data_IF_162499327371
#
_entry.id   IF_162499327371
#
_cell.length_a   1.000
_cell.length_b   1.000
_cell.length_c   1.000
_cell.angle_alpha   90.00
_cell.angle_beta   90.00
_cell.angle_gamma   90.00
#
_symmetry.space_group_name_H-M   'P 1'
#
loop_
_entity.id
_entity.type
_entity.pdbx_description
1 polymer ?
#
# COMPACT_ATOMS: atom_id res chain seq x y z
N UNK A 1 -27.30 -53.70 -63.23
CA UNK A 1 -28.11 -52.12 -62.93
C UNK A 1 -27.83 -51.32 -61.36
N UNK A 2 -26.65 -51.57 -61.36
CA UNK A 2 -26.38 -51.02 -60.14
C UNK A 2 -24.45 -50.62 -60.07
N UNK A 3 -24.91 -49.05 -61.31
CA UNK A 3 -23.14 -48.68 -61.60
C UNK A 3 -23.54 -47.00 -62.10
N UNK A 4 -24.66 -46.09 -62.06
CA UNK A 4 -25.20 -44.98 -62.03
C UNK A 4 -25.44 -43.86 -61.23
N UNK A 5 -25.62 -44.07 -59.94
CA UNK A 5 -25.65 -43.26 -58.73
C UNK A 5 -24.35 -42.75 -57.84
N UNK A 6 -23.25 -43.26 -58.32
CA UNK A 6 -21.97 -42.23 -57.72
C UNK A 6 -21.89 -41.35 -58.56
N UNK A 7 -22.20 -40.82 -59.47
CA UNK A 7 -21.17 -39.66 -59.99
C UNK A 7 -21.80 -38.64 -59.52
N UNK A 8 -23.28 -38.08 -59.15
CA UNK A 8 -24.26 -37.23 -58.49
C UNK A 8 -23.46 -36.45 -57.24
N UNK A 9 -22.78 -37.17 -56.03
CA UNK A 9 -22.82 -36.30 -54.65
C UNK A 9 -21.53 -36.17 -55.15
N UNK A 10 -20.46 -35.83 -55.52
CA UNK A 10 -19.18 -35.49 -55.23
C UNK A 10 -18.98 -34.61 -56.23
N UNK A 11 -20.20 -33.91 -56.48
CA UNK A 11 -19.81 -32.59 -56.95
C UNK A 11 -20.10 -31.08 -56.38
N UNK A 12 -20.89 -31.48 -55.33
CA UNK A 12 -21.71 -30.44 -54.62
C UNK A 12 -20.59 -29.89 -52.91
N UNK A 13 -19.97 -30.76 -52.54
CA UNK A 13 -18.50 -30.50 -51.59
C UNK A 13 -17.72 -29.94 -51.94
N UNK A 14 -17.26 -29.47 -52.45
CA UNK A 14 -16.33 -28.49 -53.27
C UNK A 14 -16.46 -27.35 -53.67
N UNK A 15 -17.61 -26.54 -52.96
CA UNK A 15 -17.49 -25.25 -53.17
C UNK A 15 -18.35 -24.15 -52.18
N UNK A 16 -18.21 -24.53 -50.77
CA UNK A 16 -18.26 -23.63 -49.55
C UNK A 16 -16.84 -23.76 -48.72
N UNK A 17 -15.76 -23.66 -49.04
CA UNK A 17 -14.42 -23.44 -48.28
C UNK A 17 -13.78 -22.10 -48.66
N UNK A 18 -14.32 -21.21 -48.76
CA UNK A 18 -13.75 -19.82 -49.09
C UNK A 18 -14.82 -18.90 -48.66
N UNK A 19 -14.96 -18.42 -47.45
CA UNK A 19 -15.78 -17.15 -47.23
C UNK A 19 -15.32 -16.99 -45.40
N UNK A 20 -14.37 -17.45 -44.70
CA UNK A 20 -14.54 -16.71 -43.48
C UNK A 20 -12.82 -16.64 -42.93
N UNK A 21 -12.37 -15.38 -43.90
CA UNK A 21 -10.95 -14.75 -43.40
C UNK A 21 -11.47 -13.14 -43.07
N UNK A 22 -11.89 -12.71 -42.08
CA UNK A 22 -12.24 -11.22 -41.99
C UNK A 22 -13.04 -11.53 -40.88
N UNK A 23 -12.32 -10.96 -39.60
CA UNK A 23 -12.40 -10.41 -38.28
C UNK A 23 -12.12 -11.34 -37.44
N UNK A 24 -10.77 -10.66 -37.10
CA UNK A 24 -10.08 -11.23 -35.71
C UNK A 24 -10.89 -9.84 -35.06
N UNK A 25 -11.72 -9.30 -34.85
CA UNK A 25 -11.93 -8.02 -34.35
C UNK A 25 -11.38 -8.33 -33.01
N UNK A 26 -9.88 -7.53 -32.90
CA UNK A 26 -9.03 -7.74 -31.64
C UNK A 26 -10.07 -6.72 -30.47
N UNK A 27 -10.48 -7.87 -29.36
CA UNK A 27 -11.07 -7.71 -28.08
C UNK A 27 -10.12 -6.58 -27.69
N UNK A 28 -10.73 -5.10 -27.72
CA UNK A 28 -10.04 -4.44 -26.75
C UNK A 28 -10.24 -4.61 -25.48
N UNK A 29 -9.23 -5.02 -24.92
CA UNK A 29 -9.05 -5.27 -23.52
C UNK A 29 -9.48 -4.49 -22.71
N UNK A 30 -10.66 -4.35 -22.28
CA UNK A 30 -11.16 -3.04 -21.51
C UNK A 30 -10.61 -2.74 -20.18
N UNK A 31 -9.75 -1.98 -19.97
CA UNK A 31 -9.20 -1.98 -18.83
C UNK A 31 -9.94 -2.24 -17.72
N UNK A 32 -9.41 -4.14 -17.07
CA UNK A 32 -10.45 -4.06 -15.84
C UNK A 32 -10.56 -2.95 -14.96
N UNK A 33 -11.89 -2.74 -14.74
CA UNK A 33 -12.21 -1.44 -13.47
C UNK A 33 -12.01 -1.99 -12.41
N UNK A 34 -10.90 -1.40 -11.75
CA UNK A 34 -10.44 -1.71 -10.53
C UNK A 34 -11.73 -1.12 -9.27
N UNK A 35 -12.65 -2.41 -8.90
CA UNK A 35 -13.31 -2.00 -8.00
C UNK A 35 -13.01 -0.94 -6.56
N UNK A 36 -14.17 0.02 -6.40
CA UNK A 36 -14.01 0.42 -5.10
C UNK A 36 -13.71 -0.48 -4.41
N UNK A 37 -13.25 -0.33 -2.94
CA UNK A 37 -12.84 -1.42 -1.91
C UNK A 37 -14.70 -1.07 -0.65
N UNK A 38 -15.06 -2.27 -0.51
CA UNK A 38 -15.64 -1.96 0.30
C UNK A 38 -15.40 -1.58 1.96
N UNK A 39 -14.19 -1.74 1.88
CA UNK A 39 -13.51 -1.48 3.35
C UNK A 39 -12.25 -1.46 2.76
N UNK A 40 -11.02 -0.11 4.06
CA UNK A 40 -9.76 0.01 3.56
C UNK A 40 -9.51 -0.28 5.14
N UNK A 41 -8.15 -1.51 5.59
CA UNK A 41 -7.61 -1.36 6.44
C UNK A 41 -6.66 -0.56 6.56
N UNK A 42 -6.55 0.03 7.04
CA UNK A 42 -5.14 1.45 7.33
C UNK A 42 -3.80 0.72 8.46
N UNK A 43 -3.32 0.32 7.77
CA UNK A 43 -2.23 -0.40 8.49
C UNK A 43 -0.71 0.81 8.90
N UNK A 44 -0.61 1.29 10.38
CA UNK A 44 0.62 2.17 10.19
C UNK A 44 1.45 1.83 11.38
N UNK A 45 3.03 1.83 10.56
CA UNK A 45 3.96 1.46 11.23
C UNK A 45 4.90 2.34 11.62
N UNK A 46 4.98 3.40 12.51
CA UNK A 46 5.49 4.35 12.70
C UNK A 46 6.25 4.16 13.67
N UNK A 47 7.62 4.79 13.11
CA UNK A 47 9.09 4.89 14.09
C UNK A 47 8.78 5.99 14.96
N UNK A 48 9.78 5.68 16.27
CA UNK A 48 9.65 6.70 17.34
C UNK A 48 11.36 6.11 18.20
N UNK A 49 12.33 6.01 17.09
CA UNK A 49 13.22 5.91 17.74
C UNK A 49 14.00 7.10 17.95
N UNK A 50 15.33 6.92 18.39
CA UNK A 50 15.92 8.73 18.95
C UNK A 50 15.87 9.76 18.27
N UNK A 51 16.20 9.23 16.24
CA UNK A 51 16.23 10.15 15.59
C UNK A 51 15.57 10.87 15.36
N UNK A 52 13.65 10.61 15.38
CA UNK A 52 12.83 11.17 15.90
C UNK A 52 12.67 12.35 16.86
N UNK A 53 13.75 12.71 17.39
CA UNK A 53 13.79 13.34 18.72
C UNK A 53 13.53 15.18 17.79
N UNK A 54 12.38 15.57 18.86
CA UNK A 54 12.35 17.30 18.12
C UNK A 54 10.97 17.23 17.13
N UNK A 55 10.54 16.22 16.75
CA UNK A 55 9.83 15.82 15.82
C UNK A 55 8.37 15.50 16.97
N UNK A 56 8.05 15.41 17.96
CA UNK A 56 6.82 14.42 18.45
C UNK A 56 5.82 14.92 18.05
N UNK A 57 5.65 16.76 18.45
CA UNK A 57 4.54 17.30 17.90
C UNK A 57 4.04 17.34 16.85
N UNK A 58 5.09 17.33 15.74
CA UNK A 58 4.21 17.35 14.54
C UNK A 58 3.84 15.76 13.73
N UNK A 59 4.30 14.77 13.97
CA UNK A 59 4.23 13.72 14.35
C UNK A 59 2.84 13.18 14.54
N UNK A 60 2.65 13.38 15.93
CA UNK A 60 1.25 13.58 16.99
C UNK A 60 -0.06 14.50 15.86
N UNK A 61 0.40 15.46 16.01
CA UNK A 61 -0.13 16.32 14.84
C UNK A 61 -0.46 15.74 14.11
N UNK A 62 0.68 15.42 12.71
CA UNK A 62 -0.19 14.85 11.41
C UNK A 62 -1.06 13.18 11.59
N UNK A 63 -0.47 12.84 12.34
CA UNK A 63 -1.42 11.40 12.77
C UNK A 63 -2.78 11.74 13.26
N UNK A 64 -2.83 12.83 14.03
CA UNK A 64 -4.33 13.23 14.67
C UNK A 64 -4.82 13.62 13.31
N UNK A 65 -4.39 14.82 12.48
CA UNK A 65 -4.82 15.33 11.10
C UNK A 65 -5.44 14.50 10.09
N UNK A 66 -4.73 13.25 9.92
CA UNK A 66 -4.73 12.34 8.84
C UNK A 66 -5.36 11.41 9.61
N UNK A 67 -6.14 10.93 10.74
CA UNK A 67 -7.15 10.62 11.24
C UNK A 67 -8.44 11.13 10.68
N UNK A 68 -8.55 12.17 11.93
CA UNK A 68 -9.77 12.93 11.36
C UNK A 68 -10.47 13.59 9.92
N UNK A 69 -9.17 13.53 8.91
CA UNK A 69 -9.48 13.19 7.78
C UNK A 69 -10.34 12.09 7.13
N UNK A 70 -9.78 11.32 7.14
CA UNK A 70 -10.31 9.68 7.05
C UNK A 70 -11.33 9.59 7.59
N UNK A 71 -11.50 9.93 8.79
CA UNK A 71 -13.02 9.58 9.26
C UNK A 71 -14.54 10.44 8.47
N UNK A 72 -14.08 11.01 7.54
CA UNK A 72 -14.84 11.47 6.89
C UNK A 72 -15.48 10.93 5.46
N UNK A 73 -14.43 9.86 5.32
CA UNK A 73 -14.95 8.97 4.29
C UNK A 73 -16.11 7.75 4.20
N UNK A 74 -16.36 7.80 3.15
CA UNK A 74 -17.89 7.05 3.08
C UNK A 74 -17.64 5.51 3.29
N UNK A 75 -16.12 5.21 2.53
CA UNK A 75 -15.96 3.80 3.12
C UNK A 75 -15.33 3.89 4.47
N UNK A 76 -15.85 2.85 4.90
CA UNK A 76 -15.47 2.14 6.31
C UNK A 76 -13.78 1.72 6.02
N UNK A 77 -13.38 2.72 7.26
CA UNK A 77 -11.25 2.29 7.64
C UNK A 77 -11.48 1.50 8.94
N UNK A 78 -10.65 0.63 8.95
CA UNK A 78 -10.33 -0.07 10.18
C UNK A 78 -8.85 0.44 10.70
N UNK A 79 -8.43 0.55 11.16
CA UNK A 79 -7.04 0.86 11.77
C UNK A 79 -6.40 0.08 12.63
N UNK A 80 -4.81 -0.50 12.10
CA UNK A 80 -4.15 -0.90 12.95
C UNK A 80 -2.83 -0.07 13.28
N UNK A 81 -2.72 0.40 14.29
CA UNK A 81 -1.28 1.02 14.47
C UNK A 81 -0.48 0.52 15.15
N UNK A 82 1.00 0.70 15.03
CA UNK A 82 1.85 0.60 15.79
C UNK A 82 2.95 1.55 15.69
N UNK A 83 3.55 1.25 17.07
CA UNK A 83 4.77 2.19 17.06
C UNK A 83 6.06 1.56 17.71
N UNK A 84 6.74 1.97 16.90
CA UNK A 84 8.20 1.04 17.16
C UNK A 84 9.61 1.89 16.92
N UNK A 85 10.28 1.33 17.95
CA UNK A 85 11.73 1.78 18.34
C UNK A 85 12.76 0.31 18.10
N UNK A 86 13.37 -0.15 19.41
CA UNK A 86 13.62 -1.28 20.08
C UNK A 86 12.88 -2.50 20.14
N UNK A 87 11.41 -1.94 20.59
CA UNK A 87 10.23 -2.52 21.00
C UNK A 87 8.72 -2.34 19.72
N UNK A 88 7.95 -2.71 20.40
CA UNK A 88 6.79 -2.41 19.72
C UNK A 88 5.67 -2.32 20.38
N UNK A 89 4.82 -1.52 20.05
CA UNK A 89 4.18 -0.84 20.91
C UNK A 89 2.65 -0.70 19.92
N UNK A 90 1.97 -1.66 20.06
CA UNK A 90 0.02 -1.69 18.98
C UNK A 90 -1.08 -0.92 20.18
N UNK A 91 -0.56 0.61 19.16
CA UNK A 91 -1.63 1.51 19.92
C UNK A 91 -3.59 0.95 19.65
N UNK A 92 -3.51 0.22 17.94
CA UNK A 92 -4.66 -0.40 17.88
C UNK A 92 -4.58 -1.51 16.83
N UNK A 93 -5.66 -2.40 16.87
CA UNK A 93 -5.99 -3.57 16.37
C UNK A 93 -7.11 -3.60 15.23
N UNK A 94 -6.98 -3.58 14.08
CA UNK A 94 -8.48 -3.51 13.63
C UNK A 94 -9.65 -2.29 14.13
N UNK A 95 -9.10 -1.14 14.50
CA UNK A 95 -9.95 -0.31 15.15
C UNK A 95 -10.50 0.60 14.16
N UNK A 96 -12.41 0.61 14.49
CA UNK A 96 -13.16 1.40 13.30
C UNK A 96 -12.61 2.65 13.22
N UNK A 97 -12.08 3.56 12.95
CA UNK A 97 -11.48 4.51 12.57
C UNK A 97 -12.25 5.73 13.64
N UNK A 98 -13.71 5.85 13.28
CA UNK A 98 -14.66 6.49 14.46
C UNK A 98 -13.87 6.91 15.79
N UNK A 99 -13.42 5.38 16.23
CA UNK A 99 -13.13 4.66 17.93
C UNK A 99 -12.11 5.68 18.20
N UNK A 100 -11.06 5.78 17.12
CA UNK A 100 -9.49 5.90 17.24
C UNK A 100 -9.60 7.22 17.66
N UNK A 101 -8.94 7.58 19.05
CA UNK A 101 -8.58 8.44 19.83
C UNK A 101 -7.39 9.14 19.38
N UNK A 102 -7.39 10.55 19.40
CA UNK A 102 -5.86 11.33 19.33
C UNK A 102 -4.42 10.67 19.79
N UNK A 103 -3.65 10.13 19.44
CA UNK A 103 -2.24 9.96 19.74
C UNK A 103 -1.81 11.25 20.54
N UNK A 104 -0.76 10.81 21.63
CA UNK A 104 -0.46 12.00 22.96
C UNK A 104 0.79 12.03 22.77
N UNK A 105 1.65 12.75 23.85
CA UNK A 105 2.72 12.56 24.01
C UNK A 105 3.24 11.45 25.16
N UNK A 106 1.74 10.51 25.61
CA UNK A 106 2.56 9.69 26.51
C UNK A 106 2.15 8.62 25.67
N UNK A 107 1.78 8.16 24.98
CA UNK A 107 1.91 7.46 23.83
C UNK A 107 3.06 7.17 22.65
N UNK A 108 3.21 8.64 22.50
CA UNK A 108 4.65 8.63 21.70
C UNK A 108 5.92 9.44 22.61
N UNK A 109 6.47 8.37 22.75
CA UNK A 109 8.04 8.50 23.72
C UNK A 109 8.64 8.35 22.65
N UNK A 110 9.41 8.72 22.37
CA UNK A 110 11.03 9.21 21.36
C UNK A 110 12.10 8.40 21.68
N UNK A 111 13.14 7.66 21.72
CA UNK A 111 13.99 6.90 22.16
C UNK A 111 14.52 5.64 21.39
N UNK A 112 15.52 5.10 22.03
CA UNK A 112 15.84 3.76 21.45
C UNK A 112 16.66 3.69 20.37
N UNK A 113 16.46 2.71 19.41
CA UNK A 113 16.97 1.93 18.48
C UNK A 113 16.11 1.65 17.15
N UNK A 114 16.37 1.45 15.95
CA UNK A 114 15.60 1.13 14.81
C UNK A 114 15.03 -0.22 14.65
N UNK A 115 14.32 -1.16 15.21
CA UNK A 115 13.87 -2.58 14.98
C UNK A 115 12.89 -2.71 13.79
N UNK A 116 12.68 -1.92 12.69
CA UNK A 116 12.15 -1.81 11.78
C UNK A 116 11.34 -3.23 10.93
N UNK A 117 12.42 -4.24 10.85
CA UNK A 117 12.04 -5.35 10.41
C UNK A 117 11.11 -6.29 11.06
N UNK A 118 11.42 -5.72 12.52
CA UNK A 118 10.66 -6.62 13.66
C UNK A 118 9.00 -5.99 13.70
N UNK A 119 8.84 -4.79 13.79
CA UNK A 119 8.11 -4.31 13.65
C UNK A 119 7.20 -4.48 12.28
N UNK A 120 7.33 -4.01 11.12
CA UNK A 120 6.82 -4.79 9.70
C UNK A 120 6.61 -6.16 10.01
N UNK A 121 7.60 -7.28 10.38
CA UNK A 121 7.21 -8.68 9.91
C UNK A 121 5.84 -8.90 10.72
N UNK A 122 6.16 -8.66 12.24
CA UNK A 122 4.97 -8.71 13.33
C UNK A 122 3.68 -8.03 13.05
N UNK A 123 3.81 -6.82 12.39
CA UNK A 123 2.70 -6.23 12.15
C UNK A 123 1.99 -7.20 10.71
N UNK A 124 2.49 -7.18 9.76
CA UNK A 124 2.10 -8.28 8.97
C UNK A 124 1.24 -9.69 9.48
N UNK A 125 2.10 -10.35 10.03
CA UNK A 125 1.24 -11.46 11.13
C UNK A 125 0.09 -10.87 11.84
N UNK A 126 0.06 -9.84 12.34
CA UNK A 126 -1.05 -9.55 13.02
C UNK A 126 -2.16 -9.38 11.93
N UNK A 127 -1.77 -8.25 11.19
CA UNK A 127 -3.00 -8.21 9.91
C UNK A 127 -3.77 -9.06 9.56
N UNK A 128 -3.09 -10.24 9.11
CA UNK A 128 -3.25 -11.22 8.06
C UNK A 128 -4.31 -12.09 9.25
N UNK A 129 -3.76 -12.02 10.00
CA UNK A 129 -5.32 -12.92 11.23
C UNK A 129 -6.37 -12.43 11.18
N UNK A 130 -7.00 -11.07 11.00
CA UNK A 130 -8.32 -10.34 10.72
C UNK A 130 -8.99 -11.09 9.70
N UNK A 131 -10.16 -11.53 10.08
CA UNK A 131 -10.87 -12.49 9.06
C UNK A 131 -11.75 -11.58 8.24
N UNK A 132 -11.85 -9.73 8.51
CA UNK A 132 -11.59 -9.02 7.49
C UNK A 132 -11.11 -8.33 6.57
N UNK A 133 -9.63 -9.07 6.85
CA UNK A 133 -8.82 -8.52 5.86
C UNK A 133 -8.78 -9.63 4.99
N UNK A 134 -8.89 -10.78 4.83
CA UNK A 134 -9.52 -11.95 4.15
C UNK A 134 -10.74 -11.64 3.26
N UNK A 135 -11.20 -10.76 3.22
CA UNK A 135 -12.40 -10.79 2.44
C UNK A 135 -11.81 -9.85 0.83
N UNK A 136 -12.45 -10.16 -0.26
CA UNK A 136 -12.45 -9.58 -1.49
C UNK A 136 -12.54 -8.15 -1.31
N UNK A 137 -13.89 -7.54 -0.62
CA UNK A 137 -14.32 -6.12 -0.80
C UNK A 137 -12.69 -5.19 0.41
N UNK A 138 -12.26 -6.15 0.97
CA UNK A 138 -10.73 -5.51 2.17
C UNK A 138 -9.53 -5.16 1.17
N UNK A 139 -9.90 -4.07 1.05
CA UNK A 139 -8.15 -2.93 0.37
C UNK A 139 -7.41 -2.72 1.48
N UNK A 140 -6.25 -3.31 1.98
CA UNK A 140 -5.33 -3.07 2.54
C UNK A 140 -4.29 -2.26 2.61
N UNK A 141 -4.05 -1.38 3.10
CA UNK A 141 -3.26 -0.11 3.42
C UNK A 141 -1.95 0.23 4.02
N UNK A 142 -0.35 -0.73 3.41
CA UNK A 142 0.14 -0.62 4.83
C UNK A 142 1.41 0.32 4.91
N UNK A 143 1.55 1.42 5.49
CA UNK A 143 1.73 2.35 6.08
C UNK A 143 3.50 2.12 6.37
N UNK A 144 4.58 3.01 5.94
CA UNK A 144 5.69 2.37 6.78
C UNK A 144 6.50 3.82 6.58
N UNK A 145 5.97 4.62 8.05
CA UNK A 145 6.84 6.04 8.35
C UNK A 145 8.49 5.48 8.96
N UNK A 146 9.77 6.43 8.56
CA UNK A 146 10.50 5.59 9.30
C UNK A 146 11.53 7.01 9.03
N UNK A 147 12.58 7.69 10.18
CA UNK A 147 13.44 8.30 9.83
C UNK A 147 15.29 7.95 10.30
N UNK A 148 14.46 6.73 10.19
CA UNK A 148 16.13 5.80 10.64
C UNK A 148 16.42 4.63 9.59
N UNK A 149 17.82 4.29 9.81
CA UNK A 149 17.94 2.77 8.89
C UNK A 149 17.79 1.97 10.02
N UNK A 150 17.24 0.21 9.46
CA UNK A 150 17.48 -0.82 10.31
C UNK A 150 18.65 -1.43 10.90
N UNK A 151 18.65 -1.11 12.21
CA UNK A 151 20.07 -1.41 13.29
C UNK A 151 19.65 -2.28 14.34
N UNK A 152 18.69 -2.88 14.61
CA UNK A 152 18.05 -3.78 15.73
C UNK A 152 17.44 -4.96 16.18
N UNK A 153 16.70 -5.05 14.66
CA UNK A 153 15.38 -6.16 14.58
C UNK A 153 16.51 -7.42 14.94
N UNK A 154 16.00 -8.40 15.38
CA UNK A 154 16.16 -9.46 15.96
C UNK A 154 15.18 -10.89 15.57
N UNK A 155 14.25 -10.37 15.08
CA UNK A 155 13.25 -11.80 15.12
C UNK A 155 13.18 -11.76 13.60
N UNK A 156 13.28 -10.94 12.02
CA UNK A 156 13.03 -11.20 11.02
C UNK A 156 14.27 -10.73 11.00
N UNK A 157 14.81 -11.20 9.68
CA UNK A 157 15.69 -11.28 8.43
C UNK A 157 14.89 -9.78 7.36
N UNK A 158 15.73 -9.40 6.71
CA UNK A 158 15.40 -8.02 5.63
C UNK A 158 14.75 -9.48 4.62
N UNK A 159 15.49 -10.20 4.01
CA UNK A 159 15.01 -11.47 2.93
C UNK A 159 13.87 -11.74 3.75
N UNK A 160 13.36 -12.05 4.87
CA UNK A 160 12.15 -12.87 5.25
C UNK A 160 10.81 -11.54 4.95
N UNK A 161 10.94 -10.33 5.63
CA UNK A 161 10.28 -9.00 5.20
C UNK A 161 9.92 -9.16 3.71
N UNK A 162 10.88 -9.02 3.27
CA UNK A 162 10.89 -8.54 1.37
C UNK A 162 10.10 -9.82 0.78
N UNK A 163 9.86 -11.28 1.03
CA UNK A 163 9.13 -12.40 1.23
C UNK A 163 8.06 -12.12 1.41
N UNK A 164 7.71 -11.68 3.02
CA UNK A 164 6.26 -11.49 3.34
C UNK A 164 5.25 -10.04 2.70
N UNK A 165 6.37 -9.12 2.25
CA UNK A 165 6.35 -7.52 1.75
C UNK A 165 5.44 -8.39 0.02
N UNK A 166 6.62 -8.96 -0.47
CA UNK A 166 5.83 -9.12 -2.13
C UNK A 166 4.76 -10.36 -2.32
N UNK A 167 4.84 -11.12 -1.55
CA UNK A 167 3.50 -12.29 -1.13
C UNK A 167 2.31 -11.77 -0.89
N UNK A 168 2.41 -10.58 0.06
CA UNK A 168 1.01 -9.89 0.15
C UNK A 168 0.45 -8.96 -0.96
N UNK A 169 2.10 -8.26 -1.66
CA UNK A 169 1.15 -7.55 -2.80
C UNK A 169 0.71 -8.70 -3.52
N UNK A 170 1.72 -9.65 -4.32
CA UNK A 170 1.16 -10.41 -5.46
C UNK A 170 -0.42 -11.57 -5.14
N UNK A 171 -0.43 -11.88 -4.03
CA UNK A 171 -1.31 -12.87 -3.60
C UNK A 171 -2.51 -12.13 -2.89
N UNK A 172 -2.40 -11.44 -2.39
CA UNK A 172 -3.41 -10.12 -1.21
C UNK A 172 -3.83 -8.97 -1.73
N UNK A 173 -3.34 -8.05 -2.80
CA UNK A 173 -3.21 -7.23 -3.53
C UNK A 173 -3.37 -5.77 -2.30
N UNK A 174 -1.85 -6.60 -1.11
CA UNK A 174 -2.38 -5.21 -0.19
C UNK A 174 -1.02 -4.05 -0.88
N UNK A 175 -1.53 -2.88 -0.37
CA UNK A 175 -0.14 -1.81 -0.72
C UNK A 175 0.23 -1.75 0.26
N UNK A 176 1.68 -1.54 -0.05
CA UNK A 176 2.83 -0.97 0.74
C UNK A 176 3.24 -0.14 0.18
N UNK A 177 3.04 1.48 1.19
CA UNK A 177 4.12 2.67 1.31
C UNK A 177 5.01 2.85 2.39
N UNK A 178 5.95 3.49 1.90
CA UNK A 178 7.41 3.67 2.66
C UNK A 178 7.59 5.04 2.58
N UNK A 179 7.56 5.47 3.46
CA UNK A 179 8.10 7.30 3.44
C UNK A 179 9.41 7.33 4.57
N UNK A 180 10.50 7.40 3.58
CA UNK A 180 11.80 7.39 5.18
C UNK A 180 12.22 8.71 4.76
N UNK A 181 12.93 9.03 6.14
CA UNK A 181 13.49 10.78 5.89
C UNK A 181 15.14 10.46 6.10
N UNK A 182 16.01 11.72 5.35
CA UNK A 182 16.89 11.73 5.15
C UNK A 182 17.72 10.53 4.38
N UNK A 183 17.28 9.37 4.02
CA UNK A 183 17.87 7.86 3.38
C UNK A 183 17.22 8.19 2.06
N UNK A 184 17.86 7.24 1.71
CA UNK A 184 17.43 6.83 -0.27
C UNK A 184 16.23 5.36 0.25
N UNK A 185 15.03 6.83 0.52
CA UNK A 185 13.80 5.52 0.73
C UNK A 185 13.14 4.73 0.09
N UNK A 186 13.89 4.54 -1.33
CA UNK A 186 13.28 4.13 -2.77
C UNK A 186 14.14 2.91 -2.56
N UNK A 187 15.46 2.62 -2.02
CA UNK A 187 16.77 2.07 -2.35
C UNK A 187 16.52 0.77 -1.04
N UNK A 188 15.87 1.74 0.17
CA UNK A 188 15.74 0.76 1.67
C UNK A 188 14.30 0.39 0.96
N UNK A 189 13.21 1.21 0.31
CA UNK A 189 11.91 0.42 0.02
C UNK A 189 11.91 -0.98 -0.97
N UNK A 190 12.36 -1.04 -2.02
CA UNK A 190 13.20 -2.11 -2.59
C UNK A 190 13.86 -3.34 -2.12
N UNK A 191 14.46 -2.80 -0.76
CA UNK A 191 15.49 -4.03 -0.74
C UNK A 191 14.68 -4.65 0.64
N UNK A 192 13.40 -4.08 0.96
CA UNK A 192 12.78 -4.76 1.90
C UNK A 192 11.33 -5.65 1.10
N UNK A 193 11.15 -5.09 -0.25
CA UNK A 193 10.00 -5.63 -1.67
C UNK A 193 9.08 -4.86 -1.85
N UNK A 194 9.06 -3.49 -1.13
CA UNK A 194 8.29 -2.59 -1.23
C UNK A 194 8.38 -2.20 -2.65
N UNK A 195 7.56 -1.59 -3.73
CA UNK A 195 7.41 -1.06 -4.75
C UNK A 195 7.91 0.59 -5.11
N UNK A 196 8.74 0.28 -5.76
CA UNK A 196 9.43 1.78 -5.89
C UNK A 196 8.85 3.18 -5.95
N UNK A 197 7.49 2.70 -6.80
CA UNK A 197 6.59 3.82 -7.57
C UNK A 197 6.10 3.89 -5.62
N UNK A 198 6.28 3.66 -4.44
CA UNK A 198 5.17 3.71 -3.55
C UNK A 198 6.39 3.58 -2.28
N UNK A 199 7.58 4.47 -2.63
CA UNK A 199 8.23 4.63 -1.72
C UNK A 199 8.58 6.61 -2.02
N UNK A 200 8.90 6.90 -0.78
CA UNK A 200 9.25 8.83 -1.18
C UNK A 200 10.38 9.33 0.04
N UNK A 201 11.37 9.67 -0.35
CA UNK A 201 11.93 10.38 0.29
C UNK A 201 11.38 11.22 0.88
N UNK A 202 11.69 12.11 1.70
CA UNK A 202 11.43 13.36 2.80
C UNK A 202 12.59 13.77 3.61
N UNK A 203 12.60 15.19 3.92
CA UNK A 203 13.31 15.93 5.19
C UNK A 203 12.34 15.54 6.42
N UNK A 204 13.62 15.28 7.07
CA UNK A 204 12.86 15.02 8.68
C UNK A 204 12.91 16.22 9.10
N UNK A 205 11.89 17.09 8.90
CA UNK A 205 11.77 18.21 9.17
C UNK A 205 9.85 18.46 9.38
N UNK A 206 9.27 19.62 10.64
CA UNK A 206 8.13 19.61 10.50
C UNK A 206 7.33 19.69 9.70
N UNK A 207 7.29 20.12 8.40
CA UNK A 207 6.88 20.70 7.19
C UNK A 207 7.05 19.22 6.83
N UNK A 208 7.83 18.40 6.14
CA UNK A 208 8.02 17.01 5.83
C UNK A 208 7.41 16.04 6.95
N UNK A 209 7.31 15.81 8.25
CA UNK A 209 6.78 15.00 8.63
C UNK A 209 5.27 15.25 8.76
N UNK A 210 4.46 16.44 8.78
CA UNK A 210 3.00 16.67 8.37
C UNK A 210 2.80 16.37 6.83
N UNK A 211 3.65 16.54 5.31
CA UNK A 211 3.36 16.41 4.27
C UNK A 211 3.26 15.06 4.13
N UNK A 212 4.04 14.01 4.70
CA UNK A 212 3.85 12.73 4.89
C UNK A 212 2.54 11.85 5.47
N UNK A 213 1.81 12.76 6.01
CA UNK A 213 0.79 12.22 6.66
C UNK A 213 -0.07 12.62 6.10
N UNK A 214 -0.40 13.93 5.36
CA UNK A 214 -0.84 14.62 4.18
C UNK A 214 -0.84 13.58 2.67
N UNK A 215 0.17 12.90 2.48
CA UNK A 215 0.53 12.34 1.23
C UNK A 215 -0.41 10.62 1.42
N UNK A 216 -0.57 10.28 3.24
CA UNK A 216 -1.24 9.00 2.92
C UNK A 216 -2.82 9.07 3.24
N UNK A 217 -2.91 10.52 3.44
CA UNK A 217 -4.61 10.56 3.47
C UNK A 217 -4.79 10.78 1.87
N UNK A 218 -4.27 11.42 1.16
CA UNK A 218 -4.57 11.24 0.15
C UNK A 218 -4.50 9.86 -0.84
N UNK A 219 -3.54 9.28 -0.87
CA UNK A 219 -3.62 7.90 -1.10
C UNK A 219 -4.81 7.10 -0.70
N UNK A 220 -4.85 7.43 0.70
CA UNK A 220 -6.05 6.14 1.34
C UNK A 220 -7.53 6.89 0.61
N UNK A 221 -7.78 8.19 0.37
CA UNK A 221 -8.79 8.89 -0.38
C UNK A 221 -8.81 8.48 -1.47
N UNK A 222 -7.89 8.25 -2.45
CA UNK A 222 -8.07 7.73 -4.19
C UNK A 222 -8.11 6.56 -4.11
N UNK A 223 -7.74 5.36 -2.50
CA UNK A 223 -8.18 4.34 -3.43
C UNK A 223 -9.68 4.04 -2.67
N UNK A 224 -10.01 4.89 -1.87
CA UNK A 224 -11.53 4.75 -2.21
C UNK A 224 -12.43 5.46 -2.48
N UNK A 225 -11.90 6.31 -2.90
CA UNK A 225 -13.28 6.71 -4.36
C UNK A 225 -12.91 5.77 -5.73
N UNK A 226 -11.46 5.26 -6.36
CA UNK A 226 -11.16 5.05 -7.28
C UNK A 226 -10.60 3.65 -7.57
N UNK A 227 -10.65 3.26 -5.92
CA UNK A 227 -9.77 1.58 -5.90
C UNK A 227 -8.86 1.41 -5.78
N UNK A 228 -7.89 2.35 -6.32
CA UNK A 228 -6.47 2.46 -6.76
C UNK A 228 -5.98 3.78 -6.09
N UNK A 229 -4.76 4.22 -5.57
CA UNK A 229 -3.89 5.17 -6.09
C UNK A 229 -2.99 4.90 -7.02
N UNK A 230 -3.18 4.46 -8.07
CA UNK A 230 -1.77 4.21 -8.68
C UNK A 230 -1.57 5.76 -9.68
N UNK A 231 -2.84 6.22 -9.94
CA UNK A 231 -2.70 7.10 -10.78
C UNK A 231 -3.39 8.74 -9.80
N UNK A 232 -3.35 8.57 -8.83
CA UNK A 232 -3.09 10.06 -8.28
C UNK A 232 -1.52 10.17 -7.84
N UNK A 233 -2.46 11.81 -7.77
CA UNK A 233 -1.22 12.85 -7.23
C UNK A 233 -0.58 12.65 -5.95
N UNK A 234 -1.21 11.52 -4.87
CA UNK A 234 -0.78 11.32 -3.40
C UNK A 234 0.63 11.83 -2.97
N UNK A 235 1.36 11.46 -4.05
CA UNK A 235 3.17 11.83 -4.10
C UNK A 235 3.60 13.40 -3.98
N UNK A 236 2.84 13.97 -5.02
CA UNK A 236 2.87 15.91 -4.66
C UNK A 236 3.46 16.34 -3.13
N UNK A 237 2.17 15.66 -2.41
CA UNK A 237 2.26 16.26 -1.32
C UNK A 237 3.57 16.57 -0.16
N UNK A 238 4.52 15.36 -0.84
CA UNK A 238 5.90 15.04 0.15
C UNK A 238 6.70 16.30 -1.03
N UNK A 239 6.58 15.80 -2.54
CA UNK A 239 7.81 16.24 -3.39
C UNK A 239 7.47 17.77 -3.62
N UNK A 240 6.64 17.87 -3.53
CA UNK A 240 6.62 19.61 -3.46
C UNK A 240 6.74 20.34 -2.17
N UNK A 241 6.60 19.79 -1.18
CA UNK A 241 7.45 20.91 0.19
C UNK A 241 8.43 21.08 -0.19
N UNK A 242 8.70 22.73 0.18
CA UNK A 242 9.63 23.58 -0.26
C UNK A 242 11.32 23.25 0.44
N UNK A 243 10.72 22.53 1.10
CA UNK A 243 12.09 22.03 1.73
C UNK A 243 13.12 20.27 1.34
N UNK A 244 11.86 19.99 0.51
CA UNK A 244 12.52 18.10 -0.51
C UNK A 244 12.98 19.11 -1.96
N UNK A 245 12.31 20.34 -2.83
CA UNK A 245 12.10 20.13 -4.10
C UNK A 245 13.91 20.64 -3.87
N UNK A 246 15.38 20.55 -3.23
CA UNK A 246 16.26 20.58 -3.45
C UNK A 246 16.70 19.08 -2.96
N UNK A 247 16.21 17.92 -3.02
CA UNK A 247 16.51 16.53 -2.34
C UNK A 247 16.78 15.82 -4.38
N UNK A 248 17.25 16.43 -4.97
CA UNK A 248 17.49 15.88 -6.27
C UNK A 248 18.75 15.86 -6.76
#
# INVERSE_FOLDING_TARGET
MWKKIYSAVLACLLCMAFAAVGAAETAKEMPLSVEKPERIELVLVLDKSGSMQGLESDTIGGFNSMIEKQKALSTPVDVTAVLFNDTTDVLYTHKNIRLVRPLTDKEYEVGGTTALLDAVGNTILKVEREPSVKSRGTKVVFVIITDGLENASAEFSKTKVKQMISDKQEKAGWDFIYLGANIDAVEEADAIGVQRSNAVTYRNTKSGVRANYDAVAAYVEATAEMGSAESSDWRSHVEEDPQNKHMK
#
